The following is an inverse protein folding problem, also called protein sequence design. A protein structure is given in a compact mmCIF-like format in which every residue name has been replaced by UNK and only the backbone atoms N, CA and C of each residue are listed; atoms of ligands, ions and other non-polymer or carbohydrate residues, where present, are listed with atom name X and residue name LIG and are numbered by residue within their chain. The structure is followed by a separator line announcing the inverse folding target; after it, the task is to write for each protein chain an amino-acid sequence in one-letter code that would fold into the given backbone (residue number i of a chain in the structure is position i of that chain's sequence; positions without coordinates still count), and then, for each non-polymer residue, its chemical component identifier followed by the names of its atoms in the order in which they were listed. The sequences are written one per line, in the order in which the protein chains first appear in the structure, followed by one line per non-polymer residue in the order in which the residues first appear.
data_IF_113259119480
#
_entry.id   IF_113259119480
#
_cell.length_a   1.000
_cell.length_b   1.000
_cell.length_c   1.000
_cell.angle_alpha   90.00
_cell.angle_beta   90.00
_cell.angle_gamma   90.00
#
_symmetry.space_group_name_H-M   'P 1'
#
loop_
_entity.id
_entity.type
_entity.pdbx_description
1 polymer ?
#
# COMPACT_ATOMS: atom_id res chain seq x y z
N UNK A 1 3.88 -2.03 -1.44
CA UNK A 1 2.06 -2.35 -1.90
C UNK A 1 2.54 -2.72 -3.17
N UNK A 2 3.04 -2.43 -4.23
CA UNK A 2 3.05 -2.83 -5.59
C UNK A 2 3.58 -3.99 -5.69
N UNK A 3 4.56 -4.30 -5.20
CA UNK A 3 4.80 -5.96 -4.95
C UNK A 3 3.79 -6.96 -4.14
N UNK A 4 3.28 -6.55 -3.19
CA UNK A 4 2.06 -7.14 -3.20
C UNK A 4 0.75 -7.37 -3.61
N UNK A 5 0.36 -6.31 -4.82
CA UNK A 5 -0.27 -6.29 -5.50
C UNK A 5 -0.01 -7.11 -6.44
N UNK A 6 1.00 -7.00 -7.26
CA UNK A 6 1.59 -7.70 -7.88
C UNK A 6 1.66 -9.45 -7.75
N UNK A 7 1.98 -9.90 -7.07
CA UNK A 7 1.83 -11.15 -6.37
C UNK A 7 -0.09 -11.47 -6.77
N UNK A 8 -0.78 -10.79 -5.95
CA UNK A 8 -2.45 -10.93 -5.94
C UNK A 8 -3.02 -11.79 -7.60
N UNK A 9 -1.89 -10.43 -7.90
CA UNK A 9 -2.48 -10.26 -10.08
C UNK A 9 -1.88 -11.39 -10.76
N UNK A 10 -0.58 -11.39 -10.49
CA UNK A 10 -0.25 -12.69 -11.21
C UNK A 10 -1.16 -14.14 -10.56
N UNK A 11 -1.38 -14.68 -9.56
CA UNK A 11 -1.82 -15.83 -9.38
C UNK A 11 -2.93 -15.57 -9.84
N UNK A 12 -3.65 -14.85 -10.37
CA UNK A 12 -4.71 -14.45 -11.39
C UNK A 12 -5.31 -15.08 -12.59
N UNK A 13 -3.51 -15.52 -12.69
CA UNK A 13 -3.38 -16.30 -14.37
C UNK A 13 -4.06 -15.37 -15.35
N UNK A 14 -4.13 -13.62 -15.41
CA UNK A 14 -4.81 -12.85 -16.15
C UNK A 14 -3.58 -12.56 -17.38
N UNK A 15 -4.40 -12.34 -18.24
CA UNK A 15 -3.32 -12.03 -19.18
C UNK A 15 -2.15 -10.76 -19.44
N UNK A 16 -0.75 -10.30 -19.89
CA UNK A 16 0.19 -9.43 -18.68
C UNK A 16 -0.63 -8.31 -19.37
N UNK A 17 -1.22 -7.53 -20.63
CA UNK A 17 -1.78 -6.59 -20.84
C UNK A 17 -3.04 -6.36 -19.75
N UNK A 18 -4.15 -6.76 -19.29
CA UNK A 18 -4.80 -6.59 -18.56
C UNK A 18 -4.40 -6.57 -16.85
N UNK A 19 -3.28 -7.60 -16.89
CA UNK A 19 -2.20 -7.72 -16.03
C UNK A 19 -2.08 -6.64 -15.37
N UNK A 20 -1.54 -5.51 -15.83
CA UNK A 20 -0.67 -4.37 -15.32
C UNK A 20 -1.97 -3.41 -15.36
N UNK A 21 -2.33 -3.51 -15.96
CA UNK A 21 -3.63 -1.97 -15.89
C UNK A 21 -4.82 -2.67 -14.72
N UNK A 22 -4.73 -3.89 -14.26
CA UNK A 22 -5.29 -4.03 -12.88
C UNK A 22 -4.21 -4.02 -11.51
N UNK A 23 -3.17 -4.27 -11.97
CA UNK A 23 -2.22 -3.73 -11.18
C UNK A 23 -2.24 -2.22 -10.52
N UNK A 24 -2.30 -1.82 -11.15
CA UNK A 24 -2.20 -0.12 -11.68
C UNK A 24 -3.44 0.54 -10.60
N UNK A 25 -4.73 0.11 -11.01
CA UNK A 25 -6.26 0.26 -10.58
C UNK A 25 -6.05 -0.41 -9.00
N UNK A 26 -5.64 -1.53 -8.62
CA UNK A 26 -5.21 -2.03 -7.18
C UNK A 26 -4.48 -1.36 -6.95
N UNK A 27 -3.30 -0.94 -7.13
CA UNK A 27 -2.31 -0.04 -5.95
C UNK A 27 -2.60 1.24 -5.66
N UNK A 28 -3.63 1.75 -6.71
CA UNK A 28 -4.39 3.19 -6.57
C UNK A 28 -6.00 3.12 -5.05
N UNK A 29 -6.01 1.74 -5.08
CA UNK A 29 -7.04 1.37 -4.49
C UNK A 29 -6.78 0.88 -2.75
N UNK A 30 -4.85 0.55 -2.67
CA UNK A 30 -4.25 0.67 -1.14
C UNK A 30 -4.07 1.35 -0.74
N UNK A 31 -4.61 0.91 0.54
CA UNK A 31 -4.25 1.85 1.90
C UNK A 31 -2.68 1.39 2.49
N UNK A 32 -1.43 1.78 1.91
CA UNK A 32 -0.55 1.50 2.47
C UNK A 32 0.26 2.34 3.21
N UNK A 33 1.50 2.71 3.58
CA UNK A 33 2.21 3.33 5.43
C UNK A 33 3.30 2.45 6.02
N UNK A 34 3.29 3.19 6.67
CA UNK A 34 4.39 2.97 7.99
C UNK A 34 4.00 2.87 8.93
N UNK A 35 3.66 2.46 10.05
CA UNK A 35 3.92 2.31 11.58
C UNK A 35 5.02 3.13 11.97
N UNK A 36 5.63 4.09 12.82
CA UNK A 36 6.50 4.54 12.90
C UNK A 36 6.40 4.95 14.49
N UNK A 37 7.91 4.80 14.84
CA UNK A 37 8.32 5.47 16.47
C UNK A 37 8.56 6.92 16.49
N UNK A 38 8.85 7.40 15.22
CA UNK A 38 9.30 8.84 15.34
C UNK A 38 9.08 9.14 13.52
N UNK A 39 8.51 10.31 13.48
CA UNK A 39 8.13 11.02 12.27
C UNK A 39 9.28 11.86 12.01
N UNK A 40 10.45 12.65 12.50
CA UNK A 40 11.14 13.95 12.56
C UNK A 40 12.44 13.83 11.59
N UNK A 41 12.52 12.68 11.14
CA UNK A 41 13.34 12.24 9.91
C UNK A 41 12.72 11.80 9.02
N UNK A 42 11.42 12.25 8.35
CA UNK A 42 10.62 11.09 7.48
C UNK A 42 10.21 12.60 6.91
N UNK A 43 10.69 12.56 5.62
CA UNK A 43 10.83 13.10 4.26
C UNK A 43 9.36 12.96 3.63
N UNK A 44 8.76 11.78 3.28
CA UNK A 44 7.41 11.91 2.80
C UNK A 44 6.31 10.70 3.18
N UNK A 45 5.46 11.07 3.87
CA UNK A 45 5.15 12.68 3.81
C UNK A 45 5.35 13.51 4.68
N UNK A 46 5.20 15.19 4.23
CA UNK A 46 6.32 15.82 5.26
C UNK A 46 5.40 16.12 6.62
N UNK A 47 6.24 15.94 8.11
CA UNK A 47 5.68 15.92 9.09
C UNK A 47 5.03 17.28 9.27
N UNK A 48 3.90 17.85 9.79
CA UNK A 48 3.95 19.26 10.99
C UNK A 48 4.90 19.19 11.02
N UNK A 49 5.13 21.16 11.65
CA UNK A 49 6.19 21.28 13.06
C UNK A 49 5.67 20.66 14.52
N UNK A 50 4.27 20.84 14.80
CA UNK A 50 3.46 20.36 16.18
C UNK A 50 4.42 18.38 15.89
N UNK A 51 4.03 17.81 15.03
CA UNK A 51 4.42 16.50 14.82
C UNK A 51 5.75 16.73 15.04
N UNK A 52 6.68 16.77 14.44
CA UNK A 52 8.23 16.69 14.58
C UNK A 52 8.38 17.20 16.68
N UNK A 53 7.93 18.01 16.83
CA UNK A 53 8.09 18.39 18.36
C UNK A 53 7.24 17.29 18.94
N UNK A 54 6.49 17.08 18.84
CA UNK A 54 5.53 16.01 19.57
C UNK A 54 6.20 14.44 19.19
N UNK A 55 7.41 14.37 18.43
CA UNK A 55 7.76 13.01 18.05
C UNK A 55 9.51 12.86 19.02
N UNK A 56 9.87 13.90 19.68
CA UNK A 56 10.45 13.89 21.09
C UNK A 56 9.86 13.26 22.01
N UNK A 57 8.53 13.30 22.55
CA UNK A 57 7.88 12.95 23.52
C UNK A 57 8.01 11.21 23.52
N UNK A 58 8.45 10.62 24.54
CA UNK A 58 8.71 9.29 24.86
C UNK A 58 7.22 8.44 25.08
N UNK A 59 7.32 7.33 23.79
CA UNK A 59 6.26 7.12 23.32
C UNK A 59 5.20 6.83 22.41
N UNK A 60 5.86 8.71 21.97
CA UNK A 60 4.91 8.87 20.66
C UNK A 60 4.60 7.36 19.36
N UNK A 61 3.68 7.17 19.02
CA UNK A 61 3.93 6.94 17.54
C UNK A 61 2.91 7.43 16.80
N UNK A 62 3.20 6.54 15.28
CA UNK A 62 2.67 7.37 14.12
C UNK A 62 2.31 6.20 13.33
N UNK A 63 1.04 6.66 12.17
CA UNK A 63 1.07 6.14 11.29
C UNK A 63 0.97 7.12 9.69
N UNK A 64 2.56 6.57 9.11
CA UNK A 64 2.51 7.55 8.00
C UNK A 64 2.10 6.84 6.29
N UNK A 65 0.82 7.40 6.29
CA UNK A 65 0.52 7.04 5.15
C UNK A 65 0.98 7.63 3.96
N UNK A 66 0.67 6.14 3.00
CA UNK A 66 1.55 6.88 1.89
C UNK A 66 0.55 6.91 0.76
N UNK A 67 -0.38 5.78 0.28
CA UNK A 67 -1.40 5.73 0.01
C UNK A 67 -2.88 5.38 0.68
N UNK A 68 -3.90 6.12 0.00
CA UNK A 68 -3.82 6.53 -1.57
C UNK A 68 -3.80 8.05 -1.57
N UNK A 69 -3.75 8.66 0.37
CA UNK A 69 -3.62 10.50 0.12
C UNK A 69 -2.26 10.25 1.59
N UNK A 70 -1.36 10.56 0.96
CA UNK A 70 -0.08 11.29 1.75
C UNK A 70 -0.35 11.69 3.14
N UNK A 71 -0.13 11.00 4.23
CA UNK A 71 -0.47 11.88 5.14
C UNK A 71 0.10 11.46 6.83
N UNK A 72 -0.24 11.98 8.17
CA UNK A 72 0.60 11.90 9.10
C UNK A 72 -0.42 11.36 9.84
N UNK A 73 -0.76 10.28 10.31
CA UNK A 73 -1.68 10.94 11.97
C UNK A 73 -1.06 10.08 13.47
N UNK A 74 -0.80 10.03 14.22
CA UNK A 74 -0.94 9.93 15.84
C UNK A 74 -1.65 8.37 15.44
N UNK A 75 -0.88 7.13 16.01
CA UNK A 75 -1.59 5.98 15.87
C UNK A 75 -2.01 5.70 17.38
N UNK A 76 -3.21 6.23 17.68
CA UNK A 76 -4.14 5.74 18.93
C UNK A 76 -4.49 4.28 19.02
N UNK A 77 -4.43 3.72 19.84
CA UNK A 77 -5.08 2.49 20.05
C UNK A 77 -6.37 2.84 20.36
N UNK A 78 -6.73 1.41 19.97
CA UNK A 78 -8.45 0.94 19.81
C UNK A 78 -9.31 1.85 18.91
N UNK A 79 -8.59 2.13 17.37
CA UNK A 79 -9.59 2.52 16.79
C UNK A 79 -10.01 1.17 16.16
N UNK A 80 -11.68 1.05 16.36
CA UNK A 80 -12.49 -0.05 15.81
C UNK A 80 -12.61 -0.80 14.81
N UNK A 81 -12.15 -1.42 14.46
CA UNK A 81 -12.36 -2.77 12.93
C UNK A 81 -13.44 -1.82 12.08
N UNK A 82 -13.34 -1.45 11.26
CA UNK A 82 -14.55 -1.27 10.11
C UNK A 82 -15.02 -2.36 10.04
N UNK A 83 -16.60 -2.24 10.14
CA UNK A 83 -17.12 -3.32 10.07
C UNK A 83 -17.51 -3.97 8.36
N UNK A 84 -17.15 -5.04 7.97
CA UNK A 84 -17.31 -5.11 6.63
C UNK A 84 -16.02 -4.82 5.84
N UNK A 85 -15.07 -4.75 6.57
CA UNK A 85 -13.35 -4.66 6.16
C UNK A 85 -12.71 -5.78 5.29
N UNK A 86 -13.21 -6.19 4.46
CA UNK A 86 -12.82 -7.60 3.46
C UNK A 86 -11.24 -7.25 3.14
N UNK A 87 -10.59 -7.12 3.42
CA UNK A 87 -9.31 -6.42 2.93
C UNK A 87 -8.12 -7.32 3.40
N UNK A 88 -6.96 -7.85 2.56
CA UNK A 88 -5.97 -8.74 2.82
C UNK A 88 -5.12 -7.85 3.47
N UNK A 89 -4.86 -7.98 4.88
CA UNK A 89 -4.31 -7.01 5.03
C UNK A 89 -2.39 -7.55 5.87
N UNK A 90 -1.18 -6.47 4.97
CA UNK A 90 -0.04 -7.03 5.08
C UNK A 90 0.52 -6.18 5.70
N UNK A 91 1.74 -6.57 6.96
CA UNK A 91 2.20 -6.21 7.47
C UNK A 91 3.91 -6.96 7.57
N UNK A 92 4.91 -6.05 7.74
CA UNK A 92 6.35 -6.48 6.91
C UNK A 92 7.03 -6.40 8.33
N UNK A 93 6.60 -7.72 8.93
CA UNK A 93 6.86 -8.22 10.16
C UNK A 93 7.12 -9.77 10.46
N UNK A 94 7.86 -9.79 11.28
CA UNK A 94 8.00 -11.69 12.07
C UNK A 94 7.21 -11.52 12.31
N UNK A 95 6.49 -12.96 12.63
CA UNK A 95 5.29 -13.41 12.28
C UNK A 95 4.50 -13.53 14.08
N UNK A 96 5.57 -13.50 14.74
CA UNK A 96 5.56 -12.84 16.66
C UNK A 96 5.37 -11.23 16.91
N UNK A 97 6.06 -10.91 15.81
CA UNK A 97 5.90 -9.41 16.02
C UNK A 97 4.58 -8.35 17.23
N UNK A 98 4.90 -7.90 17.83
CA UNK A 98 3.76 -6.86 18.55
C UNK A 98 3.58 -5.77 17.91
N UNK A 99 4.12 -5.72 16.79
CA UNK A 99 3.51 -4.60 15.59
C UNK A 99 2.20 -5.18 15.26
N UNK A 100 2.25 -6.39 14.69
CA UNK A 100 1.09 -6.52 13.86
C UNK A 100 -0.12 -6.19 14.82
N UNK A 101 -0.31 -6.91 16.22
CA UNK A 101 -1.19 -6.10 16.68
C UNK A 101 -1.55 -4.47 17.05
N UNK A 102 -0.53 -3.78 16.84
CA UNK A 102 -0.65 -2.77 17.25
C UNK A 102 -0.63 -2.05 16.10
N UNK A 103 -0.40 -1.98 14.84
CA UNK A 103 -0.90 -1.92 13.76
C UNK A 103 -2.36 -2.15 12.82
N UNK A 104 -2.74 -3.01 13.35
CA UNK A 104 -4.31 -3.64 13.51
C UNK A 104 -5.16 -2.71 14.05
N UNK A 105 -4.59 -2.32 15.43
CA UNK A 105 -5.51 -1.30 16.06
C UNK A 105 -5.36 -0.15 15.59
N UNK A 106 -4.07 0.44 15.54
CA UNK A 106 -3.91 1.59 14.77
C UNK A 106 -4.88 2.53 13.52
N UNK A 107 -4.42 0.87 12.46
CA UNK A 107 -5.50 1.22 11.55
C UNK A 107 -6.84 0.73 11.18
N UNK A 108 -7.66 0.53 12.06
CA UNK A 108 -8.96 -0.19 12.58
C UNK A 108 -8.94 -1.29 11.71
N UNK A 109 -8.13 -2.33 11.69
CA UNK A 109 -7.91 -3.50 10.16
C UNK A 109 -7.87 -4.65 11.18
N UNK A 110 -8.67 -5.92 10.57
CA UNK A 110 -8.66 -7.16 11.22
C UNK A 110 -7.71 -8.11 10.43
N UNK A 111 -7.12 -8.91 11.17
CA UNK A 111 -6.64 -10.14 11.02
C UNK A 111 -4.94 -10.02 10.05
N UNK A 112 -3.97 -9.06 10.82
CA UNK A 112 -2.34 -8.79 10.28
C UNK A 112 -1.88 -10.10 10.05
N UNK A 113 -1.57 -10.18 8.76
CA UNK A 113 -0.96 -11.19 8.18
C UNK A 113 0.46 -11.22 7.91
N UNK A 114 1.78 -11.69 8.49
CA UNK A 114 2.74 -10.85 9.20
C UNK A 114 3.66 -11.69 7.47
N UNK A 115 4.61 -10.88 6.53
CA UNK A 115 5.12 -11.01 5.40
C UNK A 115 6.73 -10.58 5.39
N UNK A 116 7.69 -11.15 4.96
CA UNK A 116 8.89 -10.37 4.96
C UNK A 116 8.68 -8.88 4.66
N UNK A 117 9.89 -8.22 5.71
CA UNK A 117 9.97 -6.82 5.53
C UNK A 117 10.53 -6.30 3.73
N UNK A 118 10.14 -5.65 3.14
CA UNK A 118 10.30 -5.51 1.97
C UNK A 118 11.73 -4.50 1.96
N UNK A 119 11.99 -3.63 3.00
CA UNK A 119 13.09 -2.59 3.14
C UNK A 119 13.31 -2.76 4.67
N UNK A 120 14.74 -1.88 4.74
CA UNK A 120 15.04 -1.81 6.20
C UNK A 120 14.59 -0.76 6.32
N UNK A 121 13.10 -0.15 7.16
CA UNK A 121 12.58 0.36 7.55
C UNK A 121 13.06 2.25 8.16
N UNK A 122 14.21 1.58 8.84
CA UNK A 122 14.88 2.54 9.81
C UNK A 122 16.01 3.38 8.52
N UNK A 123 16.42 2.45 7.42
CA UNK A 123 17.26 3.45 6.34
C UNK A 123 15.95 4.18 5.66
N UNK A 124 14.95 3.72 5.19
CA UNK A 124 13.62 4.27 4.65
C UNK A 124 13.12 5.32 4.83
N UNK A 125 12.68 4.95 6.05
CA UNK A 125 11.89 6.46 6.77
C UNK A 125 12.30 7.16 8.13
N UNK A 126 13.82 6.86 8.38
CA UNK A 126 14.96 7.62 9.35
C UNK A 126 14.25 7.54 10.63
N UNK A 127 13.11 6.25 11.31
CA UNK A 127 12.92 5.53 12.22
C UNK A 127 12.43 4.14 12.25
N UNK A 128 12.59 3.36 13.94
CA UNK A 128 11.83 2.31 13.65
C UNK A 128 10.89 2.16 13.31
N UNK A 129 10.19 0.74 12.72
CA UNK A 129 9.01 0.80 12.64
C UNK A 129 8.69 -0.59 11.62
N UNK A 130 7.27 -0.31 10.93
CA UNK A 130 6.47 -1.53 10.25
C UNK A 130 6.39 -1.18 8.76
N UNK A 131 6.20 -1.66 7.73
CA UNK A 131 5.63 -1.51 6.60
C UNK A 131 4.62 -1.90 6.65
N UNK A 132 3.04 -1.52 5.84
CA UNK A 132 1.72 -2.37 5.84
C UNK A 132 1.31 -2.08 4.67
N UNK A 133 0.55 -2.47 4.43
CA UNK A 133 -0.25 -2.68 2.95
C UNK A 133 -1.73 -3.34 3.49
N UNK A 134 -2.77 -2.32 3.00
CA UNK A 134 -4.30 -3.75 2.63
C UNK A 134 -4.77 -3.47 1.08
N UNK A 135 -4.99 -4.39 0.81
CA UNK A 135 -5.25 -4.87 -0.32
C UNK A 135 -6.92 -5.32 -0.13
N UNK A 136 -7.60 -4.24 -1.31
CA UNK A 136 -9.05 -4.83 -1.19
C UNK A 136 -8.97 -6.59 -2.04
N UNK A 137 -10.40 -7.10 -0.81
CA UNK A 137 -9.67 -8.72 -1.02
C UNK A 137 -10.97 -8.42 -2.28
N UNK A 138 -11.79 -8.00 -2.81
CA UNK A 138 -12.80 -7.80 -4.18
C UNK A 138 -11.60 -6.77 -5.23
N UNK A 139 -11.12 -7.27 -5.74
CA UNK A 139 -10.33 -6.41 -6.92
C UNK A 139 -11.85 -6.12 -8.00
N UNK A 140 -11.54 -4.95 -8.11
CA UNK A 140 -12.72 -4.66 -9.48
C UNK A 140 -12.70 -5.23 -10.47
N UNK A 141 -13.43 -5.61 -11.16
CA UNK A 141 -13.30 -6.08 -12.77
C UNK A 141 -12.70 -5.45 -13.35
N UNK A 142 -12.08 -5.92 -14.31
CA UNK A 142 -10.87 -5.44 -14.97
C UNK A 142 -11.81 -4.51 -15.69
N UNK A 143 -11.63 -3.21 -16.48
CA UNK A 143 -12.40 -2.10 -17.24
C UNK A 143 -12.34 -2.85 -18.48
N UNK A 144 -13.22 -2.44 -19.14
CA UNK A 144 -13.44 -3.08 -20.39
C UNK A 144 -12.00 -2.93 -21.05
N UNK A 145 -11.77 -3.75 -22.23
CA UNK A 145 -10.54 -3.78 -22.43
C UNK A 145 -11.17 -2.95 -24.44
N UNK A 146 -9.91 -2.28 -24.71
CA UNK A 146 -10.07 -1.86 -26.09
C UNK A 146 -9.45 -2.06 -27.07
N UNK A 147 -8.84 -1.53 -28.15
CA UNK A 147 -8.37 -2.52 -29.46
C UNK A 147 -6.88 -3.23 -28.92
N UNK A 148 -6.40 -4.14 -29.63
CA UNK A 148 -5.15 -4.71 -29.37
C UNK A 148 -4.67 -3.03 -29.86
N UNK A 149 -2.90 -3.86 -28.87
CA UNK A 149 -1.67 -2.85 -29.23
C UNK A 149 -1.50 -3.15 -30.41
N UNK A 150 -1.29 -2.35 -31.71
CA UNK A 150 -0.11 -3.10 -32.85
C UNK A 150 1.06 -3.55 -32.86
N UNK A 151 1.48 -2.95 -31.67
CA UNK A 151 3.12 -3.33 -31.71
C UNK A 151 2.83 -4.51 -30.89
N UNK A 152 2.43 -5.19 -29.56
CA UNK A 152 2.38 -5.89 -29.04
C UNK A 152 1.40 -6.88 -29.08
N UNK A 153 0.00 -6.90 -29.79
CA UNK A 153 -1.48 -7.44 -29.52
C UNK A 153 -1.87 -7.71 -28.14
N UNK A 154 -1.11 -7.01 -27.16
CA UNK A 154 -1.97 -7.22 -25.92
C UNK A 154 -2.90 -5.98 -26.21
N UNK A 155 -4.48 -6.23 -25.60
CA UNK A 155 -5.26 -5.43 -24.95
C UNK A 155 -5.07 -3.91 -24.55
N UNK A 156 -5.77 -3.04 -25.12
CA UNK A 156 -4.81 -1.24 -24.21
C UNK A 156 -6.21 -0.84 -23.27
N UNK A 157 -6.39 -0.52 -22.95
CA UNK A 157 -7.51 0.38 -21.51
C UNK A 157 -7.73 1.86 -22.47
N UNK A 158 -7.10 2.48 -22.63
CA UNK A 158 -7.15 3.62 -23.71
C UNK A 158 -5.99 4.39 -24.08
N UNK A 159 -5.80 5.02 -25.11
CA UNK A 159 -4.72 5.76 -25.96
C UNK A 159 -3.16 5.40 -26.00
N UNK A 160 -2.55 4.86 -25.34
CA UNK A 160 -1.04 4.09 -24.84
C UNK A 160 -1.46 2.48 -24.08
N UNK A 161 -0.20 2.00 -25.00
CA UNK A 161 -0.21 0.18 -24.41
C UNK A 161 0.80 0.54 -23.03
N UNK A 162 0.11 0.10 -21.86
CA UNK A 162 1.14 -0.11 -20.89
C UNK A 162 1.84 -1.15 -20.96
N UNK A 163 2.02 -1.96 -22.03
CA UNK A 163 2.82 -3.18 -22.25
C UNK A 163 4.32 -2.38 -22.78
N UNK A 164 4.15 -1.90 -23.84
CA UNK A 164 5.41 -1.91 -24.38
C UNK A 164 5.04 -0.32 -24.81
N UNK A 165 3.99 0.70 -23.90
CA UNK A 165 4.17 1.94 -24.27
C UNK A 165 4.00 2.66 -24.92
N UNK A 166 3.67 2.16 -26.26
CA UNK A 166 3.44 3.11 -27.45
C UNK A 166 2.22 3.58 -27.54
N UNK A 167 1.70 4.64 -27.89
CA UNK A 167 0.52 5.47 -27.99
C UNK A 167 -0.09 4.21 -29.44
N UNK A 168 -1.80 4.27 -29.30
CA UNK A 168 -2.64 3.91 -30.02
C UNK A 168 -3.24 5.20 -30.85
N UNK A 169 -3.46 5.43 -31.95
CA UNK A 169 -3.86 5.80 -32.77
C UNK A 169 -5.32 5.23 -32.71
N UNK A 170 -6.91 5.94 -32.77
CA UNK A 170 -7.69 5.93 -32.68
C UNK A 170 -8.29 5.14 -33.92
#
# INVERSE_FOLDING_TARGET
AAAAVASVVLESRVSPGPAVSQIVDVIEKCDSGAYLSSVAKLDHPRPSLGQHIQSWLPKSTYLANLTPEPRIRAAHKGVEPKAGDNSIFLVGAAADSPHLAAVASATGRSNPQAVPPLADVKRTYGAKGVEFVAIPAMLPPPAPMGPRCRSCGQSVRAGRCTFCCTYQAP
#
